data_IF_518197810898
#
_entry.id   IF_518197810898
#
_cell.length_a   1.000
_cell.length_b   1.000
_cell.length_c   1.000
_cell.angle_alpha   90.00
_cell.angle_beta   90.00
_cell.angle_gamma   90.00
#
_symmetry.space_group_name_H-M   'P 1'
#
loop_
_entity.id
_entity.type
_entity.pdbx_description
1 polymer ?
#
# COMPACT_ATOMS: atom_id res chain seq x y z
N UNK A 1 -12.99 -2.86 -29.53
CA UNK A 1 -13.00 -1.40 -28.89
C UNK A 1 -11.45 -1.20 -28.72
N UNK A 2 -11.56 0.42 -29.01
CA UNK A 2 -9.90 0.88 -29.06
C UNK A 2 -9.73 1.30 -27.87
N UNK A 3 -8.97 1.26 -26.58
CA UNK A 3 -9.53 1.56 -25.14
C UNK A 3 -9.02 3.61 -25.20
N UNK A 4 -9.45 4.04 -25.10
CA UNK A 4 -9.44 5.86 -25.07
C UNK A 4 -8.19 6.13 -24.72
N UNK A 5 -7.07 6.70 -24.95
CA UNK A 5 -6.16 7.12 -24.31
C UNK A 5 -6.56 8.31 -23.08
N UNK A 6 -5.33 8.03 -21.96
CA UNK A 6 -5.37 8.94 -20.64
C UNK A 6 -6.27 11.33 -21.14
N UNK A 7 -5.35 10.78 -22.92
CA UNK A 7 -5.58 12.61 -22.76
C UNK A 7 -7.08 12.56 -23.44
N UNK A 8 -7.90 11.66 -23.60
CA UNK A 8 -8.87 11.99 -24.48
C UNK A 8 -9.57 12.09 -23.38
N UNK A 9 -9.87 11.37 -21.76
CA UNK A 9 -10.82 11.61 -20.91
C UNK A 9 -10.70 12.50 -20.19
N UNK A 10 -9.35 13.07 -19.85
CA UNK A 10 -9.14 14.43 -19.76
C UNK A 10 -9.71 15.67 -20.22
N UNK A 11 -9.88 15.82 -21.13
CA UNK A 11 -10.41 16.39 -22.22
C UNK A 11 -12.04 16.66 -22.21
N UNK A 12 -12.39 15.23 -22.18
CA UNK A 12 -14.21 14.90 -21.83
C UNK A 12 -14.49 15.95 -20.60
N UNK A 13 -13.69 15.49 -19.54
CA UNK A 13 -13.74 15.76 -18.05
C UNK A 13 -13.62 17.30 -18.04
N UNK A 14 -12.61 17.55 -18.56
CA UNK A 14 -12.41 19.45 -18.03
C UNK A 14 -14.21 19.89 -19.26
N UNK A 15 -14.33 19.21 -20.01
CA UNK A 15 -15.63 20.14 -20.56
C UNK A 15 -16.77 19.84 -19.91
N UNK A 16 -16.89 18.79 -19.13
CA UNK A 16 -17.80 18.55 -18.55
C UNK A 16 -18.05 19.15 -17.18
N UNK A 17 -17.41 19.37 -16.72
CA UNK A 17 -17.18 20.03 -15.34
C UNK A 17 -16.32 21.48 -15.85
N UNK A 18 -16.78 22.34 -17.04
CA UNK A 18 -16.27 23.85 -17.43
C UNK A 18 -14.99 24.17 -17.02
N UNK A 19 -14.04 23.06 -16.78
CA UNK A 19 -12.48 23.84 -16.37
C UNK A 19 -11.94 23.80 -17.34
N UNK A 20 -10.59 24.18 -16.85
CA UNK A 20 -9.91 23.86 -17.87
C UNK A 20 -9.09 22.73 -18.10
N UNK A 21 -8.40 22.08 -19.23
CA UNK A 21 -7.64 20.91 -19.36
C UNK A 21 -6.26 20.79 -18.34
N UNK A 22 -5.38 21.99 -18.41
CA UNK A 22 -5.06 21.93 -17.21
C UNK A 22 -4.67 21.88 -15.67
N UNK A 23 -5.87 22.11 -14.93
CA UNK A 23 -6.29 22.32 -14.01
C UNK A 23 -6.72 20.78 -13.75
N UNK A 24 -7.37 20.21 -14.51
CA UNK A 24 -7.76 18.51 -14.63
C UNK A 24 -6.77 17.88 -14.33
N UNK A 25 -5.44 18.37 -15.21
CA UNK A 25 -4.19 17.47 -15.16
C UNK A 25 -3.49 17.70 -13.88
N UNK A 26 -3.80 18.76 -13.36
CA UNK A 26 -2.53 19.27 -11.98
C UNK A 26 -3.40 18.28 -11.19
N UNK A 27 -4.81 18.54 -10.78
CA UNK A 27 -5.39 17.63 -9.88
C UNK A 27 -5.03 15.64 -9.79
N UNK A 28 -5.08 15.38 -11.08
CA UNK A 28 -4.91 13.99 -11.49
C UNK A 28 -3.57 13.75 -11.14
N UNK A 29 -2.51 14.86 -11.57
CA UNK A 29 -1.15 14.53 -10.91
C UNK A 29 -1.04 14.54 -9.57
N UNK A 30 -1.02 15.21 -9.22
CA UNK A 30 -1.31 15.50 -7.25
C UNK A 30 -2.43 14.51 -6.66
N UNK A 31 -3.07 14.01 -7.31
CA UNK A 31 -3.95 12.81 -6.32
C UNK A 31 -2.60 11.64 -7.01
N UNK A 32 -2.04 11.40 -8.00
CA UNK A 32 -1.55 10.45 -7.76
C UNK A 32 0.05 10.63 -7.30
N UNK A 33 0.41 12.03 -7.67
CA UNK A 33 1.49 11.89 -6.65
C UNK A 33 1.48 11.59 -4.89
N UNK A 34 0.42 11.76 -4.31
CA UNK A 34 0.14 11.33 -3.15
C UNK A 34 0.08 10.19 -2.79
N UNK A 35 -0.71 9.13 -3.68
CA UNK A 35 -0.61 7.86 -3.65
C UNK A 35 0.69 7.62 -3.33
N UNK A 36 0.90 8.00 -4.15
CA UNK A 36 2.74 7.26 -4.61
C UNK A 36 3.53 7.65 -3.08
N UNK A 37 3.33 8.82 -2.67
CA UNK A 37 3.66 9.48 -1.32
C UNK A 37 3.77 8.16 -0.48
N UNK A 38 2.30 7.94 -0.10
CA UNK A 38 2.04 7.31 0.98
C UNK A 38 2.14 5.75 0.53
N UNK A 39 1.87 5.26 -0.56
CA UNK A 39 2.77 3.70 -1.01
C UNK A 39 4.25 3.96 -0.59
N UNK A 40 5.05 4.42 -1.03
CA UNK A 40 6.17 5.02 -0.46
C UNK A 40 7.15 5.10 0.78
N UNK A 41 6.28 6.20 1.09
CA UNK A 41 6.28 6.43 3.11
C UNK A 41 6.07 5.02 4.01
N UNK A 42 5.57 3.98 3.48
CA UNK A 42 5.34 2.75 3.86
C UNK A 42 3.84 3.29 5.44
N UNK A 43 3.22 4.27 4.82
CA UNK A 43 2.65 4.88 6.35
C UNK A 43 1.45 4.08 6.66
N UNK A 44 1.08 3.23 5.48
CA UNK A 44 -0.23 2.59 5.41
C UNK A 44 0.15 0.91 4.94
N UNK A 45 -0.51 -0.30 5.08
CA UNK A 45 -0.40 -1.38 5.05
C UNK A 45 -1.23 -1.61 3.59
N UNK A 46 -2.31 -0.80 3.56
CA UNK A 46 -3.27 -0.79 2.10
C UNK A 46 -3.79 0.21 1.86
N UNK A 47 -4.16 1.14 0.92
CA UNK A 47 -4.44 2.12 0.55
C UNK A 47 -5.37 1.96 -0.48
N UNK A 48 -6.94 2.14 -0.16
CA UNK A 48 -8.35 2.12 -0.78
C UNK A 48 -8.51 3.33 -1.54
N UNK A 49 -8.51 3.09 -3.28
CA UNK A 49 -9.06 4.28 -4.22
C UNK A 49 -10.22 4.04 -4.92
N UNK A 50 -11.22 4.74 -4.45
CA UNK A 50 -12.29 4.70 -5.03
C UNK A 50 -12.58 4.53 -6.42
N UNK A 51 -13.29 3.08 -6.71
CA UNK A 51 -13.76 2.75 -8.39
C UNK A 51 -12.18 2.33 -8.76
N UNK A 52 -10.86 2.11 -8.26
CA UNK A 52 -9.77 1.56 -8.73
C UNK A 52 -9.26 -0.03 -8.16
N UNK A 53 -9.63 0.58 -6.68
CA UNK A 53 -9.37 -0.55 -6.00
C UNK A 53 -8.28 -0.71 -4.63
N UNK A 54 -8.17 -1.72 -3.85
CA UNK A 54 -7.57 -1.58 -2.70
C UNK A 54 -6.12 -1.74 -3.28
N UNK A 55 -4.68 -1.27 -2.88
CA UNK A 55 -3.37 -1.36 -3.33
C UNK A 55 -3.00 -1.52 -1.54
N UNK A 56 -2.10 -3.14 -1.59
CA UNK A 56 -1.82 -3.68 -0.41
C UNK A 56 -0.05 -3.90 -0.53
N UNK A 57 0.11 -3.93 0.51
CA UNK A 57 1.91 -4.82 0.36
C UNK A 57 1.70 -6.06 0.62
N UNK A 58 2.60 -6.58 -0.14
CA UNK A 58 2.71 -8.13 -0.55
C UNK A 58 3.48 -8.37 0.64
N UNK A 59 2.62 -8.96 1.99
CA UNK A 59 3.18 -9.25 2.97
C UNK A 59 4.60 -10.76 2.89
N UNK A 60 3.99 -11.32 2.22
CA UNK A 60 4.96 -12.31 1.58
C UNK A 60 6.33 -11.94 0.86
N UNK A 61 6.47 -10.40 0.62
CA UNK A 61 7.76 -9.91 0.26
C UNK A 61 8.26 -9.48 1.25
N UNK A 62 7.91 -9.18 2.33
CA UNK A 62 8.38 -7.87 3.35
C UNK A 62 9.73 -8.54 3.96
N UNK A 63 10.03 -10.17 4.16
CA UNK A 63 11.01 -10.57 4.67
C UNK A 63 12.10 -10.52 3.29
N UNK A 64 11.96 -10.56 2.50
CA UNK A 64 12.84 -10.08 1.28
C UNK A 64 13.36 -8.43 0.98
N UNK A 65 12.27 -7.42 0.78
CA UNK A 65 12.72 -6.31 1.13
C UNK A 65 13.28 -5.71 2.35
N UNK A 66 13.03 -6.24 3.69
CA UNK A 66 14.13 -6.04 5.28
C UNK A 66 15.18 -6.35 5.07
N UNK A 67 15.62 -7.48 4.15
CA UNK A 67 16.71 -8.26 4.20
C UNK A 67 18.08 -7.39 2.67
N UNK A 68 17.28 -7.05 1.62
CA UNK A 68 17.58 -6.58 0.85
C UNK A 68 17.75 -5.07 1.34
N UNK A 69 17.26 -3.99 1.87
CA UNK A 69 17.63 -2.57 2.48
C UNK A 69 18.40 -2.60 3.97
N UNK A 70 18.52 -3.88 4.54
CA UNK A 70 19.38 -4.53 5.49
C UNK A 70 20.51 -4.35 4.65
N UNK A 71 21.00 -5.26 3.71
CA UNK A 71 22.35 -5.19 2.79
C UNK A 71 22.55 -3.76 2.51
N UNK A 72 21.93 -2.92 1.81
CA UNK A 72 22.22 -1.60 1.01
C UNK A 72 22.59 -1.05 1.97
N UNK A 73 22.14 -0.35 3.29
CA UNK A 73 22.30 -0.09 4.33
C UNK A 73 23.66 -0.22 5.28
N UNK A 74 24.15 -1.35 5.34
CA UNK A 74 25.15 -2.38 5.92
C UNK A 74 26.32 -1.91 4.31
N UNK A 75 26.07 -1.79 3.70
CA UNK A 75 27.11 -1.43 2.56
C UNK A 75 27.29 0.13 2.45
N UNK A 76 26.07 1.14 3.20
CA UNK A 76 26.46 2.63 3.29
C UNK A 76 27.08 3.19 4.30
N UNK A 77 27.59 2.05 5.36
CA UNK A 77 28.42 2.88 6.57
C UNK A 77 29.68 2.60 6.07
N UNK A 78 30.02 3.83 7.53
CA UNK A 78 31.07 4.91 6.65
C UNK A 78 31.11 5.75 6.00
N UNK A 79 30.09 5.45 5.44
CA UNK A 79 30.39 6.76 3.65
C UNK A 79 29.05 8.01 4.55
N UNK A 80 29.90 9.38 4.81
CA UNK A 80 29.75 10.60 5.54
C UNK A 80 28.23 10.98 4.55
N UNK A 81 29.33 11.29 3.26
CA UNK A 81 28.04 11.73 1.73
C UNK A 81 26.41 11.13 1.73
N UNK A 82 26.36 9.48 2.48
CA UNK A 82 25.15 8.74 2.55
C UNK A 82 24.38 8.31 4.02
N UNK A 83 24.74 9.32 4.61
CA UNK A 83 24.14 9.51 6.03
C UNK A 83 22.50 9.25 5.71
N UNK A 84 22.07 10.38 5.25
CA UNK A 84 20.65 10.34 4.93
C UNK A 84 20.11 9.38 4.01
N UNK A 85 20.66 8.39 3.35
CA UNK A 85 20.60 7.57 2.60
C UNK A 85 20.29 6.36 3.78
N UNK A 86 20.75 6.08 4.38
CA UNK A 86 21.32 5.09 5.46
C UNK A 86 20.34 5.17 6.18
N UNK A 87 20.00 6.48 6.45
CA UNK A 87 19.04 6.53 7.77
C UNK A 87 17.71 6.28 7.43
N UNK A 88 17.21 7.04 6.35
CA UNK A 88 16.40 7.26 5.40
C UNK A 88 15.80 5.21 4.96
N UNK A 89 16.56 4.05 4.90
CA UNK A 89 16.47 2.97 4.25
C UNK A 89 16.22 2.13 6.07
N UNK A 90 16.96 2.68 7.49
CA UNK A 90 16.64 2.43 8.52
C UNK A 90 15.23 2.59 8.49
N UNK A 91 14.94 4.01 8.51
CA UNK A 91 13.43 4.21 9.12
C UNK A 91 12.23 3.33 8.06
N UNK A 92 12.74 2.86 6.90
CA UNK A 92 11.96 2.58 6.14
C UNK A 92 11.84 0.24 6.55
N UNK A 93 13.11 0.02 6.72
CA UNK A 93 13.21 -1.57 7.31
C UNK A 93 12.39 -1.36 8.79
N UNK A 94 12.15 -0.49 9.73
CA UNK A 94 11.07 -0.42 10.96
C UNK A 94 10.16 -0.36 10.46
N UNK A 95 9.33 0.76 9.73
CA UNK A 95 8.39 0.60 9.00
C UNK A 95 7.80 -0.80 8.64
N UNK A 96 8.44 -1.14 7.60
CA UNK A 96 7.99 -2.84 7.49
C UNK A 96 8.01 -3.66 8.51
N UNK A 97 8.93 -3.63 9.40
CA UNK A 97 8.84 -4.87 10.78
C UNK A 97 7.33 -4.24 11.12
N UNK A 98 6.66 -3.26 11.75
CA UNK A 98 5.44 -2.77 12.37
C UNK A 98 4.57 -3.07 11.64
N UNK A 99 4.47 -3.08 10.07
CA UNK A 99 3.60 -3.42 9.19
C UNK A 99 2.94 -5.35 9.45
N UNK A 100 4.48 -5.59 9.11
CA UNK A 100 4.76 -7.23 9.23
C UNK A 100 3.71 -7.55 10.52
N UNK A 101 3.89 -7.53 11.31
CA UNK A 101 3.37 -7.67 12.98
C UNK A 101 1.64 -7.14 13.22
N UNK A 102 1.28 -5.93 12.28
CA UNK A 102 0.32 -5.68 12.16
C UNK A 102 -0.55 -6.51 11.27
N UNK A 103 -0.01 -7.19 9.81
CA UNK A 103 -0.23 -8.20 9.20
C UNK A 103 -0.66 -9.50 10.09
N UNK A 104 0.37 -10.32 10.78
CA UNK A 104 0.21 -11.19 11.51
C UNK A 104 -0.45 -10.58 12.57
N UNK A 105 -1.41 -10.05 13.36
CA UNK A 105 -2.06 -10.21 14.31
C UNK A 105 -2.98 -10.29 13.75
N UNK A 106 -3.33 -9.43 12.75
CA UNK A 106 -4.78 -9.64 11.74
C UNK A 106 -4.78 -10.91 11.22
N UNK A 107 -4.34 -11.58 10.65
CA UNK A 107 -4.30 -13.24 10.33
C UNK A 107 -4.66 -13.98 11.36
N UNK A 108 -4.21 -13.41 12.95
CA UNK A 108 -4.60 -14.51 14.08
C UNK A 108 -5.95 -14.06 14.24
N UNK A 109 -6.39 -12.60 14.55
CA UNK A 109 -7.97 -12.53 14.57
C UNK A 109 -8.93 -13.11 13.53
N UNK A 110 -8.46 -12.78 12.32
CA UNK A 110 -9.21 -13.70 10.92
C UNK A 110 -9.59 -15.54 11.15
N UNK A 111 -8.53 -16.07 12.07
CA UNK A 111 -8.60 -17.16 12.17
C UNK A 111 -8.74 -17.39 13.11
N UNK A 112 -8.67 -16.69 14.22
CA UNK A 112 -9.92 -17.11 15.75
C UNK A 112 -11.29 -17.11 15.16
N UNK A 113 -11.80 -16.06 14.27
CA UNK A 113 -13.15 -15.54 13.85
C UNK A 113 -13.84 -16.95 13.10
N UNK A 114 -12.77 -17.45 12.39
CA UNK A 114 -13.63 -18.30 11.57
C UNK A 114 -13.60 -19.76 12.37
N UNK A 115 -12.50 -19.72 13.33
CA UNK A 115 -12.47 -20.86 14.16
C UNK A 115 -14.21 -21.11 14.62
N UNK A 116 -14.14 -19.71 15.72
CA UNK A 116 -15.83 -18.95 16.23
C UNK A 116 -16.62 -19.56 15.09
N UNK A 117 -16.56 -19.06 14.25
CA UNK A 117 -17.69 -19.56 13.48
C UNK A 117 -18.07 -20.78 13.02
N UNK A 118 -16.99 -21.67 13.00
CA UNK A 118 -16.88 -23.07 12.82
C UNK A 118 -17.64 -24.54 14.50
N UNK A 119 -17.24 -23.14 15.25
CA UNK A 119 -17.77 -24.14 16.14
C UNK A 119 -19.07 -23.88 16.38
N UNK A 120 -19.59 -22.94 16.05
CA UNK A 120 -21.54 -22.19 16.69
C UNK A 120 -21.84 -22.71 15.44
N UNK A 121 -21.52 -23.37 14.40
CA UNK A 121 -22.15 -24.01 13.10
C UNK A 121 -22.00 -25.73 13.67
N UNK A 122 -21.06 -26.41 14.12
CA UNK A 122 -20.98 -27.74 14.38
C UNK A 122 -21.87 -27.30 15.71
N UNK A 123 -21.74 -26.91 16.69
CA UNK A 123 -23.27 -26.82 17.90
C UNK A 123 -23.95 -26.97 17.42
N UNK A 124 -24.89 -25.78 16.74
CA UNK A 124 -26.50 -26.01 15.82
C UNK A 124 -26.97 -27.06 15.32
N UNK A 125 -25.82 -28.26 14.79
CA UNK A 125 -25.96 -29.16 14.15
C UNK A 125 -26.05 -31.02 15.30
N UNK A 126 -25.94 -30.40 16.12
CA UNK A 126 -26.29 -31.36 17.27
C UNK A 126 -27.06 -31.19 18.34
N UNK A 127 -27.71 -30.16 17.61
CA UNK A 127 -29.20 -29.57 18.67
C UNK A 127 -30.94 -29.84 17.60
N UNK A 128 -30.45 -30.79 16.31
CA UNK A 128 -31.72 -31.25 15.69
C UNK A 128 -31.39 -32.74 15.52
#
# INVERSE_FOLDING_TARGET
>A
MVPKKAKEFKKETADELGLSEAFVNDVIDMYWEMIRKHLSSLSYSAIEVPNLGIFKIKYWKIDEFVKEYTQIANGLEGKFNRYNQKKSLEEQIAQLEVIKKELQEEKEKFKQIKELKYAKKTNNNLEE
#
